data_IF_055815692561
#
_entry.id   IF_055815692561
#
_cell.length_a   1.000
_cell.length_b   1.000
_cell.length_c   1.000
_cell.angle_alpha   90.00
_cell.angle_beta   90.00
_cell.angle_gamma   90.00
#
_symmetry.space_group_name_H-M   'P 1'
#
loop_
_entity.id
_entity.type
_entity.pdbx_description
1 polymer ?
#
# COMPACT_ATOMS: atom_id res chain seq x y z
N UNK A 1 2.87 29.02 -21.21
CA UNK A 1 3.66 28.10 -20.94
C UNK A 1 3.81 28.02 -19.13
N UNK A 2 3.22 27.66 -18.00
CA UNK A 2 4.24 27.24 -16.80
C UNK A 2 5.01 26.14 -17.22
N UNK A 3 6.22 26.70 -16.78
CA UNK A 3 7.49 25.75 -16.73
C UNK A 3 6.96 25.02 -15.46
N UNK A 4 6.02 22.99 -15.93
CA UNK A 4 6.43 22.68 -15.06
C UNK A 4 7.52 22.15 -14.22
N UNK A 5 8.26 22.35 -13.48
CA UNK A 5 9.39 21.53 -12.74
C UNK A 5 9.12 20.55 -12.72
N UNK A 6 9.25 19.74 -13.68
CA UNK A 6 8.87 17.74 -13.57
C UNK A 6 9.57 17.33 -12.45
N UNK A 7 11.13 17.74 -12.30
CA UNK A 7 11.98 17.68 -11.18
C UNK A 7 11.14 17.52 -9.84
N UNK A 8 10.68 19.02 -9.71
CA UNK A 8 9.98 18.94 -8.42
C UNK A 8 8.66 17.84 -8.32
N UNK A 9 7.87 17.44 -9.39
CA UNK A 9 6.84 16.65 -9.40
C UNK A 9 7.29 15.39 -9.04
N UNK A 10 8.51 15.14 -9.27
CA UNK A 10 8.65 13.42 -9.23
C UNK A 10 9.78 13.35 -8.16
N UNK A 11 10.12 14.92 -7.64
CA UNK A 11 10.41 14.58 -5.86
C UNK A 11 9.62 14.26 -4.70
N UNK A 12 8.53 15.40 -5.12
CA UNK A 12 7.11 15.28 -4.46
C UNK A 12 6.47 13.73 -4.24
N UNK A 13 6.85 13.51 -5.42
CA UNK A 13 5.99 11.60 -5.20
C UNK A 13 7.74 10.87 -4.89
N UNK A 14 8.36 11.21 -4.82
CA UNK A 14 9.53 10.48 -4.00
C UNK A 14 9.53 10.47 -2.85
N UNK A 15 9.33 11.79 -2.60
CA UNK A 15 8.89 11.87 -0.88
C UNK A 15 8.26 11.40 -0.39
N UNK A 16 6.79 11.57 -0.70
CA UNK A 16 5.70 10.77 -0.55
C UNK A 16 5.58 9.19 -0.67
N UNK A 17 6.62 8.45 -1.09
CA UNK A 17 6.99 6.99 -1.19
C UNK A 17 7.88 6.81 -0.11
N UNK A 18 8.74 7.69 0.84
CA UNK A 18 9.77 7.38 1.38
C UNK A 18 9.34 7.72 2.52
N UNK A 19 8.03 8.69 3.12
CA UNK A 19 7.13 8.51 3.98
C UNK A 19 6.29 7.72 4.34
N UNK A 20 5.68 7.42 3.13
CA UNK A 20 5.08 5.75 3.26
C UNK A 20 5.69 4.67 3.96
N UNK A 21 6.83 4.23 3.29
CA UNK A 21 7.59 3.35 3.75
C UNK A 21 8.03 3.47 4.97
N UNK A 22 8.64 4.98 5.39
CA UNK A 22 8.90 5.32 7.15
C UNK A 22 8.04 4.80 8.04
N UNK A 23 6.29 5.00 7.51
CA UNK A 23 5.50 5.27 8.53
C UNK A 23 5.15 3.44 8.35
N UNK A 24 5.36 2.69 7.44
CA UNK A 24 4.76 0.96 7.53
C UNK A 24 6.54 0.59 8.49
N UNK A 25 7.46 0.95 8.29
CA UNK A 25 8.31 0.26 9.23
C UNK A 25 8.07 0.80 10.54
N UNK A 26 7.97 1.93 10.58
CA UNK A 26 7.58 2.14 12.10
C UNK A 26 6.65 1.58 12.68
N UNK A 27 5.24 1.44 11.99
CA UNK A 27 4.22 0.79 12.58
C UNK A 27 4.77 -0.81 13.01
N UNK A 28 5.59 -1.45 12.15
CA UNK A 28 6.08 -2.78 12.43
C UNK A 28 7.14 -2.90 13.35
N UNK A 29 8.05 -1.74 13.08
CA UNK A 29 9.09 -1.77 14.36
C UNK A 29 8.19 -1.28 15.51
N UNK A 30 7.62 -0.95 15.70
CA UNK A 30 6.95 -0.50 17.24
C UNK A 30 6.21 -1.22 17.68
N UNK A 31 5.63 -2.57 16.65
CA UNK A 31 4.64 -3.61 17.10
C UNK A 31 5.89 -4.47 17.79
N UNK A 32 6.80 -5.00 16.79
CA UNK A 32 7.42 -5.97 17.34
C UNK A 32 8.40 -5.62 18.74
N UNK A 33 8.83 -4.24 19.11
CA UNK A 33 9.53 -4.74 20.03
C UNK A 33 8.37 -4.27 21.08
N UNK A 34 6.70 -3.58 21.20
CA UNK A 34 5.75 -3.72 21.79
C UNK A 34 5.30 -4.60 22.41
N UNK A 35 5.41 -5.94 21.47
CA UNK A 35 4.20 -6.78 21.71
C UNK A 35 5.01 -7.87 23.24
N UNK A 36 6.27 -8.16 23.63
CA UNK A 36 7.04 -8.48 24.27
C UNK A 36 6.07 -8.39 25.72
N UNK A 37 6.03 -6.59 25.60
CA UNK A 37 5.83 -6.04 27.24
C UNK A 37 3.90 -6.44 27.16
N UNK A 38 3.11 -5.79 25.87
CA UNK A 38 2.25 -5.72 25.90
C UNK A 38 1.47 -7.37 26.48
N UNK A 39 2.13 -8.27 25.65
CA UNK A 39 1.97 -9.93 26.56
C UNK A 39 1.74 -9.91 27.77
N UNK A 40 2.52 -9.20 28.62
CA UNK A 40 2.70 -9.41 30.03
C UNK A 40 1.48 -8.76 30.36
N UNK A 41 0.94 -7.54 30.06
CA UNK A 41 0.02 -6.95 30.40
C UNK A 41 -1.57 -7.60 30.21
N UNK A 42 -1.40 -7.99 29.34
CA UNK A 42 -2.80 -8.96 28.43
C UNK A 42 -2.34 -10.05 29.64
N UNK A 43 -1.74 -11.05 29.73
CA UNK A 43 -1.76 -12.47 30.33
C UNK A 43 -2.07 -11.80 31.92
N UNK A 44 -1.98 -10.50 32.71
CA UNK A 44 -2.65 -10.14 33.92
C UNK A 44 -4.03 -9.99 33.01
N UNK A 45 -4.38 -9.49 32.58
CA UNK A 45 -5.61 -8.99 32.24
C UNK A 45 -6.67 -10.01 32.34
N UNK A 46 -6.26 -10.94 31.44
CA UNK A 46 -6.87 -12.26 31.19
C UNK A 46 -6.49 -13.33 32.39
N UNK A 47 -5.80 -13.45 33.01
CA UNK A 47 -5.80 -13.85 34.40
C UNK A 47 -7.15 -13.75 35.47
N UNK A 48 -6.76 -11.97 35.90
CA UNK A 48 -8.24 -11.67 36.12
C UNK A 48 -9.48 -12.31 36.00
N UNK A 49 -9.54 -11.71 34.53
CA UNK A 49 -10.79 -12.66 33.88
C UNK A 49 -11.46 -13.86 34.04
N UNK A 50 -10.02 -14.35 33.93
CA UNK A 50 -10.77 -16.12 33.74
C UNK A 50 -10.55 -16.52 35.57
N UNK A 51 -10.02 -15.38 36.38
CA UNK A 51 -10.11 -15.71 37.67
C UNK A 51 -11.65 -15.46 38.03
N UNK A 52 -11.98 -14.11 37.79
CA UNK A 52 -13.97 -14.47 37.64
C UNK A 52 -14.92 -14.76 37.47
N UNK A 53 -14.44 -15.50 36.87
CA UNK A 53 -15.08 -16.29 35.44
C UNK A 53 -15.67 -17.86 36.82
N UNK A 54 -14.13 -18.26 37.03
CA UNK A 54 -13.91 -19.55 37.87
C UNK A 54 -14.63 -19.11 39.31
N UNK A 55 -14.14 -18.19 39.89
CA UNK A 55 -15.00 -17.94 41.19
C UNK A 55 -16.77 -17.48 41.39
N UNK A 56 -16.83 -16.95 40.39
CA UNK A 56 -18.65 -16.45 40.01
C UNK A 56 -19.38 -18.02 40.02
N UNK A 57 -18.98 -19.03 39.69
CA UNK A 57 -19.01 -20.87 39.20
C UNK A 57 -19.78 -20.19 37.13
N UNK A 58 -19.68 -18.97 36.48
CA UNK A 58 -19.53 -19.00 35.26
C UNK A 58 -18.81 -19.64 34.15
N UNK A 59 -17.48 -20.16 34.95
CA UNK A 59 -16.46 -21.17 33.94
C UNK A 59 -17.21 -22.29 34.15
N UNK A 60 -17.94 -23.34 34.65
CA UNK A 60 -18.28 -24.20 34.98
C UNK A 60 -19.65 -24.61 33.53
N UNK A 61 -20.59 -23.06 33.83
CA UNK A 61 -21.57 -23.40 33.19
C UNK A 61 -21.01 -23.26 31.44
N UNK A 62 -19.98 -22.83 31.80
CA UNK A 62 -19.66 -22.30 29.78
C UNK A 62 -18.55 -23.40 29.32
N UNK A 63 -18.02 -24.05 29.87
CA UNK A 63 -17.25 -25.20 29.69
C UNK A 63 -17.53 -26.26 30.14
N UNK A 64 -17.73 -27.47 29.16
CA UNK A 64 -17.92 -28.64 29.60
C UNK A 64 -16.94 -29.33 29.92
N UNK A 65 -16.97 -30.58 30.99
CA UNK A 65 -16.12 -31.33 31.74
C UNK A 65 -15.26 -31.19 32.66
N UNK A 66 -15.65 -29.95 33.25
CA UNK A 66 -15.19 -29.49 35.01
C UNK A 66 -15.65 -30.10 35.76
N UNK A 67 -15.09 -31.35 36.49
CA UNK A 67 -15.61 -32.24 37.83
C UNK A 67 -15.42 -32.01 38.93
N UNK A 68 -14.41 -31.40 39.13
CA UNK A 68 -13.86 -30.75 40.64
C UNK A 68 -12.62 -29.83 40.31
N UNK A 69 -12.19 -29.20 41.47
CA UNK A 69 -11.40 -28.08 41.31
C UNK A 69 -9.96 -28.11 40.44
N UNK A 70 -9.71 -29.51 40.80
CA UNK A 70 -8.92 -29.58 39.61
C UNK A 70 -8.95 -29.54 38.96
N UNK A 71 -10.01 -30.13 37.68
CA UNK A 71 -10.30 -29.77 36.45
C UNK A 71 -10.70 -28.26 36.39
N UNK A 72 -11.38 -27.81 37.02
CA UNK A 72 -11.69 -26.27 37.52
C UNK A 72 -10.04 -25.14 36.66
N UNK A 73 -9.00 -25.52 38.05
CA UNK A 73 -7.90 -24.93 37.29
C UNK A 73 -7.24 -25.15 36.50
N UNK A 74 -6.73 -26.57 36.02
CA UNK A 74 -6.19 -26.96 34.81
C UNK A 74 -7.42 -26.23 33.32
N UNK A 75 -8.56 -26.08 33.47
CA UNK A 75 -9.28 -25.31 32.78
C UNK A 75 -9.67 -23.85 32.46
N UNK A 76 -9.21 -22.65 33.88
CA UNK A 76 -9.11 -21.40 33.59
C UNK A 76 -7.61 -21.51 33.26
N UNK A 77 -6.55 -22.17 33.21
CA UNK A 77 -4.74 -21.82 33.20
C UNK A 77 -4.99 -21.97 31.49
N UNK A 78 -5.77 -23.44 30.67
CA UNK A 78 -5.82 -23.29 29.35
C UNK A 78 -6.41 -22.38 28.71
N UNK A 79 -7.51 -21.78 29.34
CA UNK A 79 -8.52 -20.76 28.78
C UNK A 79 -7.73 -19.50 28.86
N UNK A 80 -7.16 -19.07 30.07
CA UNK A 80 -5.82 -18.23 29.84
C UNK A 80 -4.90 -17.74 29.08
N UNK A 81 -4.40 -19.33 28.71
CA UNK A 81 -2.66 -19.41 28.14
C UNK A 81 -3.52 -18.76 26.34
N UNK A 82 -4.75 -19.60 26.40
CA UNK A 82 -5.16 -19.49 24.80
C UNK A 82 -5.65 -18.17 24.46
N UNK A 83 -6.92 -17.05 25.47
CA UNK A 83 -6.84 -15.86 25.39
C UNK A 83 -5.77 -15.10 25.00
N UNK A 84 -4.88 -15.34 26.03
CA UNK A 84 -3.48 -14.06 25.63
C UNK A 84 -3.25 -14.94 24.25
N UNK A 85 -2.59 -16.03 23.70
CA UNK A 85 -1.97 -16.40 22.36
C UNK A 85 -2.71 -15.81 21.42
N UNK A 86 -4.24 -15.96 21.37
CA UNK A 86 -5.31 -15.60 20.25
C UNK A 86 -5.30 -13.92 20.09
N UNK A 87 -4.85 -13.48 21.60
CA UNK A 87 -4.49 -11.78 20.96
C UNK A 87 -3.55 -11.24 20.52
N UNK A 88 -2.55 -11.41 21.28
CA UNK A 88 -1.05 -11.81 20.83
C UNK A 88 -1.19 -11.81 18.80
N UNK A 89 -1.44 -13.18 18.17
CA UNK A 89 -1.90 -13.43 17.03
C UNK A 89 -2.58 -12.50 16.46
N UNK A 90 -4.02 -12.24 16.99
CA UNK A 90 -4.88 -11.59 15.84
C UNK A 90 -3.71 -9.69 16.40
N UNK A 91 -3.96 -9.17 17.06
CA UNK A 91 -2.57 -8.37 17.13
C UNK A 91 -1.41 -7.86 15.96
N UNK A 92 -0.54 -9.36 15.91
CA UNK A 92 0.20 -9.02 14.72
C UNK A 92 -0.02 -9.65 13.08
N UNK A 93 -0.83 -10.41 13.48
CA UNK A 93 -1.91 -10.44 12.27
C UNK A 93 -2.50 -9.42 11.71
N UNK A 94 -2.94 -8.44 12.19
CA UNK A 94 -3.44 -7.02 11.88
C UNK A 94 -2.63 -6.18 11.60
N UNK A 95 -1.02 -6.35 12.10
CA UNK A 95 -0.06 -5.21 11.44
C UNK A 95 0.69 -5.50 10.11
N UNK A 96 0.65 -6.99 10.42
CA UNK A 96 0.89 -7.50 8.50
C UNK A 96 0.07 -6.85 8.16
N UNK A 97 -1.32 -7.69 7.82
CA UNK A 97 -2.65 -7.09 7.19
C UNK A 97 -2.41 -5.78 6.59
N UNK A 98 -2.40 -4.41 7.70
CA UNK A 98 -2.29 -3.45 7.62
C UNK A 98 -1.00 -2.57 6.90
N UNK A 99 0.04 -3.37 7.07
CA UNK A 99 1.20 -3.22 5.99
C UNK A 99 1.23 -3.63 5.01
N UNK A 100 0.39 -4.82 4.26
CA UNK A 100 0.57 -4.63 3.29
C UNK A 100 -0.68 -4.07 2.55
N UNK A 101 -1.58 -3.68 3.09
CA UNK A 101 -2.83 -2.55 2.67
C UNK A 101 -1.84 -1.16 1.75
N UNK A 102 -0.80 -0.67 3.15
CA UNK A 102 -0.33 0.48 2.83
C UNK A 102 0.52 0.03 2.15
N UNK A 103 1.27 -0.46 1.74
CA UNK A 103 2.59 -0.55 0.96
C UNK A 103 2.05 -1.13 -0.74
N UNK A 104 0.84 -1.36 -0.42
CA UNK A 104 0.19 -1.09 -1.88
C UNK A 104 -0.23 -0.24 -2.04
N UNK A 105 -1.01 0.63 -1.16
CA UNK A 105 -1.42 2.42 -1.42
C UNK A 105 -0.11 2.70 -1.78
N UNK A 106 0.52 2.61 -1.24
CA UNK A 106 2.00 3.52 -1.88
C UNK A 106 2.71 3.33 -2.95
N UNK A 107 2.53 2.22 -3.37
CA UNK A 107 2.95 1.87 -4.68
C UNK A 107 1.66 2.05 -6.05
N UNK A 108 0.46 1.96 -5.40
CA UNK A 108 -0.46 2.41 -6.31
C UNK A 108 -0.52 4.10 -6.47
N UNK A 109 -0.14 4.85 -5.64
CA UNK A 109 0.24 6.25 -5.62
C UNK A 109 1.49 6.39 -6.58
N UNK A 110 2.34 5.79 -6.52
CA UNK A 110 3.41 6.74 -6.57
C UNK A 110 2.96 6.11 -8.44
N UNK A 111 2.51 4.93 -9.17
CA UNK A 111 2.34 4.30 -10.22
C UNK A 111 1.38 5.44 -11.32
N UNK A 112 0.16 5.97 -10.09
CA UNK A 112 -0.45 6.94 -10.69
C UNK A 112 0.43 8.36 -10.82
N UNK A 113 0.91 8.97 -10.53
CA UNK A 113 1.62 9.75 -10.28
C UNK A 113 3.01 10.03 -11.09
N UNK A 114 3.59 8.84 -11.73
CA UNK A 114 4.13 8.81 -12.72
C UNK A 114 3.46 8.89 -13.96
N UNK A 115 2.52 7.94 -13.93
CA UNK A 115 1.21 8.48 -15.59
C UNK A 115 1.11 9.64 -15.47
N UNK A 116 1.08 10.46 -14.67
CA UNK A 116 0.74 11.77 -14.56
C UNK A 116 2.20 12.62 -15.25
N UNK A 117 3.10 12.35 -14.53
CA UNK A 117 4.12 13.06 -15.07
C UNK A 117 4.74 12.21 -17.03
N UNK A 118 4.00 11.44 -17.19
CA UNK A 118 4.43 10.62 -18.66
C UNK A 118 3.65 11.96 -19.42
N UNK A 119 2.38 12.70 -19.01
CA UNK A 119 1.58 13.51 -19.68
C UNK A 119 2.53 15.01 -20.91
N UNK A 120 3.97 15.22 -19.37
CA UNK A 120 4.82 16.03 -19.97
C UNK A 120 6.18 15.67 -20.88
N UNK A 121 6.37 14.41 -21.11
CA UNK A 121 7.31 13.49 -21.40
C UNK A 121 7.51 12.84 -22.62
N UNK A 122 6.21 12.15 -22.33
CA UNK A 122 6.06 11.16 -23.72
C UNK A 122 4.15 11.76 -24.10
N UNK A 123 4.17 13.00 -25.18
CA UNK A 123 3.37 13.50 -25.50
C UNK A 123 2.68 12.81 -26.76
N UNK A 124 3.66 12.37 -27.67
CA UNK A 124 3.32 11.64 -28.48
C UNK A 124 2.70 10.24 -28.35
N UNK A 125 2.74 9.59 -27.33
CA UNK A 125 2.28 8.15 -27.08
C UNK A 125 1.23 8.48 -26.69
N UNK A 126 0.84 9.69 -25.83
CA UNK A 126 -0.64 10.07 -25.84
C UNK A 126 -1.32 10.65 -26.62
N UNK A 127 -0.96 11.40 -27.77
CA UNK A 127 -1.48 11.76 -28.28
C UNK A 127 -1.97 10.71 -29.34
N UNK A 128 -1.38 9.50 -29.67
CA UNK A 128 -1.64 8.54 -30.28
C UNK A 128 -2.76 7.62 -29.59
N UNK A 129 -2.63 8.13 -28.70
CA UNK A 129 -3.97 7.14 -27.92
C UNK A 129 -5.04 7.47 -27.78
N UNK A 130 -5.55 8.74 -28.14
CA UNK A 130 -6.43 9.62 -28.17
C UNK A 130 -7.15 10.23 -29.37
N UNK A 131 -6.13 10.03 -30.70
CA UNK A 131 -6.52 10.67 -32.13
C UNK A 131 -7.22 9.99 -32.45
N UNK A 132 -8.25 8.55 -31.97
CA UNK A 132 -9.29 8.53 -32.83
C UNK A 132 -10.59 8.88 -31.69
N UNK A 133 -10.39 9.32 -30.62
CA UNK A 133 -11.55 10.01 -30.09
C UNK A 133 -11.99 11.15 -30.76
N UNK A 134 -13.51 11.01 -30.59
CA UNK A 134 -14.77 11.72 -31.71
C UNK A 134 -14.55 13.71 -30.28
N UNK A 135 -14.16 14.46 -31.40
CA UNK A 135 -13.81 16.08 -30.46
C UNK A 135 -14.57 16.83 -30.89
N UNK A 136 -15.11 17.85 -30.70
CA UNK A 136 -15.99 18.62 -30.32
C UNK A 136 -15.02 20.53 -31.73
N UNK A 137 -15.49 20.70 -32.75
CA UNK A 137 -14.98 21.59 -33.63
C UNK A 137 -15.32 22.80 -32.63
N UNK A 138 -16.24 23.25 -32.31
CA UNK A 138 -16.40 24.51 -31.82
C UNK A 138 -15.35 24.92 -30.63
N UNK A 139 -15.29 23.63 -29.59
CA UNK A 139 -13.80 23.61 -28.66
C UNK A 139 -12.18 23.86 -29.30
N UNK A 140 -12.48 23.32 -30.79
CA UNK A 140 -11.30 23.45 -31.19
C UNK A 140 -11.20 24.66 -32.11
N UNK A 141 -11.49 25.62 -32.30
CA UNK A 141 -12.06 26.79 -32.91
C UNK A 141 -11.86 27.88 -31.55
N UNK A 142 -12.33 27.48 -30.49
CA UNK A 142 -12.22 28.47 -29.76
C UNK A 142 -10.86 28.25 -28.85
N UNK A 143 -10.10 26.67 -28.38
CA UNK A 143 -9.25 26.88 -27.53
C UNK A 143 -7.98 26.70 -28.53
N UNK A 144 -8.14 26.00 -29.62
CA UNK A 144 -7.01 26.09 -30.09
C UNK A 144 -6.66 24.20 -29.90
N UNK A 145 -6.14 23.15 -31.08
CA UNK A 145 -6.37 21.89 -31.14
C UNK A 145 -5.22 21.26 -30.24
N UNK A 146 -4.04 22.06 -29.80
CA UNK A 146 -3.73 21.37 -28.47
C UNK A 146 -4.00 21.39 -27.06
N UNK A 147 -4.44 22.71 -26.88
CA UNK A 147 -5.64 22.29 -25.80
C UNK A 147 -6.77 21.86 -25.85
N UNK A 148 -7.26 21.58 -26.92
CA UNK A 148 -8.18 20.22 -26.91
C UNK A 148 -7.72 19.04 -26.63
N UNK A 149 -6.63 18.50 -27.56
CA UNK A 149 -5.87 17.21 -27.45
C UNK A 149 -5.69 17.21 -26.15
N UNK A 150 -4.81 17.94 -25.34
CA UNK A 150 -4.43 18.20 -24.08
C UNK A 150 -5.29 17.71 -22.70
N UNK A 151 -6.64 18.31 -23.04
CA UNK A 151 -7.73 18.24 -22.11
C UNK A 151 -8.40 16.25 -21.96
N UNK A 152 -8.32 16.33 -23.39
CA UNK A 152 -8.79 14.33 -23.48
C UNK A 152 -7.49 13.77 -23.04
N UNK A 153 -5.98 14.03 -22.95
CA UNK A 153 -5.38 13.01 -22.72
C UNK A 153 -4.97 13.15 -21.28
N UNK A 154 -5.48 14.44 -20.96
CA UNK A 154 -5.67 14.15 -19.16
C UNK A 154 -7.01 13.88 -18.52
N UNK A 155 -7.98 13.67 -19.30
CA UNK A 155 -8.81 12.66 -19.64
C UNK A 155 -8.86 11.32 -19.43
N UNK A 156 -8.03 10.94 -20.25
CA UNK A 156 -7.85 9.61 -20.41
C UNK A 156 -6.62 9.37 -19.52
N UNK A 157 -5.66 9.84 -19.02
CA UNK A 157 -4.74 9.72 -17.99
C UNK A 157 -5.42 9.22 -16.36
N UNK A 158 -6.65 10.12 -15.97
CA UNK A 158 -7.21 10.12 -15.12
C UNK A 158 -8.40 9.09 -14.65
N UNK A 159 -9.04 8.12 -15.93
CA UNK A 159 -9.79 7.56 -16.05
C UNK A 159 -9.14 6.34 -16.01
N UNK A 160 -7.76 6.18 -16.73
CA UNK A 160 -6.50 5.12 -16.51
C UNK A 160 -6.26 5.08 -14.88
N UNK A 161 -6.01 6.20 -14.00
CA UNK A 161 -5.69 5.94 -12.57
C UNK A 161 -6.62 5.80 -11.97
N UNK A 162 -7.96 6.03 -12.18
CA UNK A 162 -8.93 5.77 -11.33
C UNK A 162 -9.49 4.17 -11.30
N UNK A 163 -9.38 3.64 -12.80
CA UNK A 163 -10.32 2.41 -13.00
C UNK A 163 -9.07 1.67 -13.57
N UNK A 164 -7.85 1.74 -13.86
CA UNK A 164 -7.11 0.59 -13.99
C UNK A 164 -6.91 -0.27 -12.83
N UNK A 165 -6.34 -1.45 -12.77
CA UNK A 165 -5.61 -2.15 -11.99
C UNK A 165 -4.57 -1.93 -11.79
N UNK A 166 -3.94 -1.94 -10.69
CA UNK A 166 -1.79 -1.71 -10.84
C UNK A 166 -1.21 -2.14 -11.51
N UNK A 167 -1.29 -3.31 -12.16
CA UNK A 167 -0.87 -4.15 -12.74
C UNK A 167 -0.90 -3.06 -14.21
N UNK A 168 -1.96 -3.14 -14.88
CA UNK A 168 -2.72 -2.54 -16.13
C UNK A 168 -1.85 -1.22 -16.06
N UNK A 169 -1.80 -0.30 -14.92
CA UNK A 169 -0.84 1.00 -14.81
C UNK A 169 0.48 0.69 -15.15
N UNK A 170 1.08 0.01 -14.29
CA UNK A 170 2.18 -1.01 -14.44
C UNK A 170 2.61 -0.55 -15.77
N UNK A 171 1.68 -1.83 -16.51
CA UNK A 171 2.16 -2.03 -18.00
C UNK A 171 2.25 -1.30 -19.12
N UNK A 172 1.70 -0.10 -18.28
CA UNK A 172 1.06 1.24 -19.12
C UNK A 172 2.67 2.25 -19.15
N UNK A 173 3.05 1.73 -18.58
CA UNK A 173 4.18 2.39 -17.74
C UNK A 173 5.45 2.07 -18.41
N UNK A 174 5.49 1.09 -18.31
CA UNK A 174 6.39 0.26 -19.09
C UNK A 174 6.34 0.10 -20.89
N UNK A 175 5.05 0.43 -21.14
CA UNK A 175 4.92 0.59 -22.87
C UNK A 175 5.21 1.97 -23.13
N UNK A 176 5.38 3.07 -22.21
CA UNK A 176 5.60 4.53 -22.54
C UNK A 176 7.17 4.09 -22.52
N UNK A 177 7.53 3.98 -21.18
CA UNK A 177 9.39 4.12 -20.93
C UNK A 177 9.80 3.09 -21.91
N UNK A 178 9.50 2.32 -22.53
CA UNK A 178 10.16 1.18 -23.19
C UNK A 178 11.69 1.01 -22.79
N UNK A 179 11.73 0.29 -21.68
CA UNK A 179 13.64 0.13 -21.28
C UNK A 179 13.81 -1.01 -21.57
N UNK A 180 15.19 -0.57 -22.74
CA UNK A 180 15.59 -1.01 -23.11
C UNK A 180 16.81 -1.87 -23.18
N UNK A 181 17.08 -2.15 -21.44
CA UNK A 181 17.52 -3.15 -20.73
C UNK A 181 16.80 -4.06 -19.41
N UNK A 182 16.78 -5.38 -19.39
CA UNK A 182 16.57 -5.73 -18.49
C UNK A 182 17.61 -5.30 -16.84
N UNK A 183 16.57 -4.59 -15.89
CA UNK A 183 17.28 -4.05 -15.09
C UNK A 183 17.78 -5.15 -13.96
N UNK A 184 19.40 -5.53 -13.71
CA UNK A 184 20.34 -6.35 -13.82
C UNK A 184 19.81 -6.91 -11.81
N UNK A 185 18.90 -6.22 -10.96
CA UNK A 185 18.52 -6.14 -9.75
C UNK A 185 17.44 -5.94 -9.88
N UNK A 186 16.19 -5.91 -10.38
CA UNK A 186 14.87 -6.35 -10.57
C UNK A 186 13.86 -6.10 -11.82
N UNK A 187 13.32 -7.67 -11.77
CA UNK A 187 12.48 -7.51 -12.53
C UNK A 187 10.82 -7.34 -12.72
N UNK A 188 9.97 -6.24 -13.11
CA UNK A 188 8.43 -6.53 -12.47
C UNK A 188 7.76 -8.07 -13.03
N UNK A 189 7.59 -8.46 -11.51
CA UNK A 189 6.78 -9.41 -11.66
C UNK A 189 5.39 -9.44 -11.55
N UNK A 190 4.33 -9.45 -12.97
CA UNK A 190 3.32 -9.20 -12.48
C UNK A 190 2.35 -10.13 -12.00
N UNK A 191 2.63 -11.22 -12.15
CA UNK A 191 2.07 -12.09 -11.37
C UNK A 191 2.33 -12.06 -10.12
N UNK A 192 3.18 -11.68 -9.36
CA UNK A 192 3.46 -11.62 -8.12
C UNK A 192 2.60 -10.61 -7.28
N UNK A 193 2.26 -9.52 -8.31
CA UNK A 193 2.10 -8.11 -7.82
C UNK A 193 -0.04 -8.43 -7.99
N UNK A 194 -0.23 -8.89 -9.13
CA UNK A 194 -1.76 -9.59 -9.13
C UNK A 194 -2.06 -10.53 -7.80
N UNK A 195 -1.27 -11.17 -7.03
CA UNK A 195 -1.28 -11.88 -6.30
C UNK A 195 -1.34 -11.33 -4.90
N UNK A 196 -0.89 -10.52 -4.91
CA UNK A 196 -0.79 -9.37 -3.97
C UNK A 196 -1.80 -8.36 -3.59
N UNK A 197 -2.44 -7.97 -4.53
CA UNK A 197 -3.44 -7.31 -4.87
C UNK A 197 -4.75 -8.21 -4.27
N UNK A 198 -5.02 -8.90 -4.93
CA UNK A 198 -5.80 -10.26 -4.54
C UNK A 198 -5.78 -10.85 -3.10
N UNK A 199 -4.45 -10.69 -2.48
CA UNK A 199 -4.33 -10.83 -0.48
C UNK A 199 -4.94 -9.85 0.00
N UNK A 200 -4.96 -8.50 -0.67
CA UNK A 200 -4.95 -7.31 -0.38
C UNK A 200 -6.68 -7.10 0.14
N UNK A 201 -7.42 -7.27 -1.39
CA UNK A 201 -8.27 -7.31 -1.32
C UNK A 201 -9.27 -8.18 -0.26
N UNK A 202 -8.82 -9.75 -0.36
CA UNK A 202 -9.51 -10.81 0.38
C UNK A 202 -9.43 -9.88 2.12
N UNK A 203 -7.85 -9.41 2.33
CA UNK A 203 -7.92 -8.82 3.87
C UNK A 203 -8.99 -7.93 3.99
N UNK A 204 -8.97 -6.62 2.97
CA UNK A 204 -10.07 -5.55 3.22
C UNK A 204 -11.76 -5.83 3.22
N UNK A 205 -11.83 -7.23 2.63
CA UNK A 205 -13.14 -7.40 2.32
C UNK A 205 -13.61 -8.20 3.97
N UNK A 206 -12.46 -8.50 4.60
CA UNK A 206 -12.91 -8.85 5.85
C UNK A 206 -12.48 -10.95 5.77
N UNK A 207 -12.52 -11.51 4.86
CA UNK A 207 -12.16 -12.84 4.76
C UNK A 207 -11.09 -13.25 5.40
N UNK A 208 -10.19 -12.39 5.47
CA UNK A 208 -8.69 -13.04 6.01
C UNK A 208 -8.20 -11.99 7.10
N UNK A 209 -9.42 -11.27 7.90
CA UNK A 209 -8.88 -10.29 9.20
C UNK A 209 -8.63 -11.39 10.68
N UNK A 210 -7.06 -11.03 10.85
CA UNK A 210 -7.29 -11.70 11.88
C UNK A 210 -6.25 -13.09 11.41
N UNK A 211 -6.03 -13.34 10.11
CA UNK A 211 -5.58 -14.38 9.52
C UNK A 211 -4.03 -14.41 9.48
N UNK A 212 -3.22 -15.44 9.18
CA UNK A 212 -1.49 -15.33 9.46
C UNK A 212 -1.50 -14.66 8.07
N UNK A 213 -0.58 -14.03 7.37
CA UNK A 213 0.22 -13.81 5.82
C UNK A 213 1.28 -14.74 5.87
N UNK A 214 1.42 -15.79 5.44
CA UNK A 214 2.33 -16.33 5.00
C UNK A 214 3.77 -15.44 4.03
N UNK A 215 5.09 -15.63 4.25
CA UNK A 215 5.66 -14.88 3.61
C UNK A 215 5.67 -13.20 3.69
N UNK A 216 5.21 -12.59 4.34
CA UNK A 216 4.33 -11.14 4.48
C UNK A 216 5.97 -10.24 4.28
N UNK A 217 6.96 -10.38 4.81
CA UNK A 217 8.53 -9.57 4.64
C UNK A 217 9.00 -9.53 2.99
N UNK A 218 8.67 -10.71 2.52
CA UNK A 218 8.68 -11.39 1.06
C UNK A 218 7.80 -10.17 0.13
N UNK A 219 6.34 -10.02 0.61
CA UNK A 219 5.40 -9.45 -0.12
C UNK A 219 5.67 -8.11 -0.19
N UNK A 220 6.16 -7.53 0.98
CA UNK A 220 6.76 -6.28 1.24
C UNK A 220 7.72 -5.49 0.46
N UNK A 221 8.81 -6.63 0.21
CA UNK A 221 9.75 -6.31 -0.30
C UNK A 221 9.87 -6.34 -1.84
N UNK A 222 8.46 -7.11 -2.39
CA UNK A 222 8.71 -7.09 -3.81
C UNK A 222 7.73 -6.40 -4.19
N UNK A 223 6.80 -5.42 -3.21
CA UNK A 223 5.84 -4.35 -3.11
C UNK A 223 7.18 -3.12 -3.48
N UNK A 224 7.91 -2.99 -1.87
CA UNK A 224 9.29 -1.47 -2.58
C UNK A 224 10.39 -2.06 -3.56
N UNK A 225 10.53 -2.59 -3.67
CA UNK A 225 11.25 -2.95 -4.92
C UNK A 225 10.87 -2.71 -6.34
N UNK A 226 9.51 -3.29 -6.62
CA UNK A 226 8.60 -2.75 -8.04
C UNK A 226 8.58 -0.98 -7.64
N UNK A 227 8.21 -0.57 -6.71
CA UNK A 227 8.26 1.12 -6.64
C UNK A 227 9.73 1.91 -6.67
N UNK A 228 10.76 1.23 -6.41
CA UNK A 228 12.43 1.44 -6.73
C UNK A 228 12.83 1.43 -8.29
N UNK A 229 12.23 0.05 -8.64
CA UNK A 229 12.24 -0.12 -10.30
C UNK A 229 11.46 1.08 -11.07
N UNK A 230 10.11 1.05 -10.97
CA UNK A 230 9.36 2.16 -11.47
C UNK A 230 10.18 3.99 -11.43
N UNK A 231 10.51 3.92 -9.91
CA UNK A 231 11.31 4.90 -9.81
C UNK A 231 12.78 5.27 -10.93
N UNK A 232 13.22 4.31 -10.58
CA UNK A 232 14.73 4.37 -12.12
C UNK A 232 14.20 4.41 -13.55
N UNK A 233 13.20 3.37 -13.89
CA UNK A 233 13.00 3.63 -15.51
C UNK A 233 12.02 5.17 -15.52
N UNK A 234 11.64 5.84 -14.52
CA UNK A 234 11.10 6.99 -15.07
C UNK A 234 12.48 8.19 -14.94
N UNK A 235 13.96 7.96 -13.90
CA UNK A 235 14.43 8.68 -14.53
C UNK A 235 15.53 8.39 -15.75
N UNK A 236 15.82 6.76 -15.95
CA UNK A 236 16.23 6.59 -16.89
C UNK A 236 15.84 7.11 -18.25
N UNK A 237 14.45 6.78 -18.21
CA UNK A 237 13.64 7.11 -20.01
C UNK A 237 13.93 8.72 -19.70
N UNK A 238 13.33 9.67 -18.60
CA UNK A 238 13.42 11.31 -18.73
C UNK A 238 14.12 11.91 -18.65
N UNK A 239 15.45 11.49 -17.89
CA UNK A 239 16.21 12.39 -16.88
C UNK A 239 15.91 12.78 -16.12
N UNK A 240 14.80 12.67 -15.03
CA UNK A 240 14.42 13.27 -13.60
C UNK A 240 14.85 12.87 -13.51
N UNK A 241 15.31 14.03 -11.87
CA UNK A 241 16.65 14.46 -11.23
C UNK A 241 15.41 14.22 -9.70
N UNK A 242 16.23 14.21 -8.27
CA UNK A 242 16.03 14.59 -7.05
C UNK A 242 16.27 15.65 -6.99
N UNK A 243 15.03 17.08 -6.84
CA UNK A 243 15.56 18.14 -6.59
C UNK A 243 15.06 19.10 -4.75
N UNK A 244 16.46 18.61 -3.96
CA UNK A 244 16.83 18.39 -2.59
C UNK A 244 15.89 19.87 -2.54
N UNK A 245 15.53 21.34 -2.54
CA UNK A 245 14.96 21.83 -2.38
C UNK A 245 13.22 21.49 -1.87
N UNK A 246 13.07 20.70 -2.51
CA UNK A 246 11.81 20.43 -2.25
C UNK A 246 11.48 19.49 -0.98
N UNK A 247 12.80 18.87 -0.44
CA UNK A 247 12.46 18.86 1.20
C UNK A 247 12.94 19.52 2.39
N UNK A 248 13.38 21.21 1.82
CA UNK A 248 13.27 22.13 2.53
C UNK A 248 12.52 23.25 2.87
N UNK A 249 11.67 23.42 1.20
CA UNK A 249 10.79 24.27 1.41
C UNK A 249 9.32 23.80 2.16
N UNK A 250 8.93 24.36 3.20
CA UNK A 250 7.68 24.16 4.19
C UNK A 250 6.65 24.61 3.22
N UNK A 251 5.57 23.70 3.25
CA UNK A 251 4.52 23.73 2.62
C UNK A 251 4.12 25.39 2.74
N UNK A 252 3.88 26.15 1.73
CA UNK A 252 3.38 27.55 1.93
C UNK A 252 1.34 27.30 2.10
N UNK A 253 1.08 27.73 3.33
CA UNK A 253 -0.57 27.71 3.61
C UNK A 253 -0.95 28.66 2.14
N UNK A 254 -2.06 27.40 2.10
CA UNK A 254 -2.80 28.05 0.80
C UNK A 254 -3.19 29.50 1.27
N UNK A 255 -3.30 30.71 0.95
CA UNK A 255 -4.08 31.79 0.52
C UNK A 255 -5.04 31.66 -0.11
#
# INVERSE_FOLDING_TARGET
MYYVNADQEFTVVFRRINNGWAIIDSLRNVAALGMPYAKKIVDVQHKSFVSDLADSGQLEKLIIGIKDAGDLKKTADFVRERLTEQTMKNASYSVDAASLVFAHTVLEDEINSYLGITFHFAPDFWRDRVKKDPFDLEAVLKHGLDNVVGSFIQKKIWSIRRNGSLVTKANLLLAICKPSEQDPYYAFDQEKVKSIDKLRQDIVHGELLGSEIADIDDKLSCLRNAGFYFFKLMHNTFGLRIDTTVFTSQPKPNT
#
